data_IF_621441048854
#
_entry.id   IF_621441048854
#
_cell.length_a   1.000
_cell.length_b   1.000
_cell.length_c   1.000
_cell.angle_alpha   90.00
_cell.angle_beta   90.00
_cell.angle_gamma   90.00
#
_symmetry.space_group_name_H-M   'P 1'
#
loop_
_entity.id
_entity.type
_entity.pdbx_description
1 polymer ?
#
# COMPACT_ATOMS: atom_id res chain seq x y z
N UNK A 1 -5.03 9.12 1.66
CA UNK A 1 -3.66 9.59 0.29
C UNK A 1 -4.53 8.96 -1.06
N UNK A 2 -4.52 8.00 -0.92
CA UNK A 2 -5.25 6.76 -2.67
C UNK A 2 -6.39 7.86 -3.93
N UNK A 3 -6.66 8.22 -2.83
CA UNK A 3 -8.08 8.72 -3.30
C UNK A 3 -7.65 10.08 -4.42
N UNK A 4 -6.52 10.79 -4.10
CA UNK A 4 -5.75 11.59 -4.69
C UNK A 4 -5.33 11.03 -6.46
N UNK A 5 -4.55 9.91 -6.44
CA UNK A 5 -3.71 9.14 -7.30
C UNK A 5 -5.29 8.71 -8.04
N UNK A 6 -6.38 8.22 -7.85
CA UNK A 6 -7.64 8.03 -8.59
C UNK A 6 -8.36 8.82 -8.88
N UNK A 7 -8.33 10.35 -8.65
CA UNK A 7 -9.26 11.40 -8.71
C UNK A 7 -8.30 12.37 -9.44
N UNK A 8 -7.70 13.03 -8.79
CA UNK A 8 -7.11 14.32 -9.42
C UNK A 8 -6.27 14.97 -8.26
N UNK A 9 -4.96 15.56 -7.94
CA UNK A 9 -4.59 16.63 -7.20
C UNK A 9 -5.29 18.36 -7.77
N UNK A 10 -5.92 18.58 -6.56
CA UNK A 10 -6.26 20.00 -6.62
C UNK A 10 -5.29 20.90 -6.52
N UNK A 11 -5.21 21.66 -7.07
CA UNK A 11 -4.11 23.42 -7.63
C UNK A 11 -4.66 24.05 -7.53
N UNK A 12 -4.46 25.04 -7.21
CA UNK A 12 -4.87 26.85 -8.35
C UNK A 12 -5.39 26.91 -9.39
N UNK A 13 -5.05 26.30 -10.00
CA UNK A 13 -5.17 26.48 -11.98
C UNK A 13 -6.01 25.06 -12.14
N UNK A 14 -6.90 24.36 -11.30
CA UNK A 14 -7.70 23.26 -11.36
C UNK A 14 -6.88 21.93 -10.83
N UNK A 15 -7.88 20.89 -11.73
CA UNK A 15 -7.38 19.23 -11.37
C UNK A 15 -6.05 19.44 -11.83
N UNK A 16 -4.82 18.68 -11.73
CA UNK A 16 -3.96 17.73 -11.69
C UNK A 16 -3.91 16.40 -11.73
N UNK A 17 -3.59 15.52 -13.38
CA UNK A 17 -4.16 14.66 -12.95
C UNK A 17 -2.60 13.51 -13.04
N UNK A 18 -3.13 12.44 -12.21
CA UNK A 18 -1.75 11.52 -11.68
C UNK A 18 -0.85 11.41 -12.93
N UNK A 19 0.33 11.19 -13.42
CA UNK A 19 1.46 10.97 -14.41
C UNK A 19 1.64 9.46 -13.70
N UNK A 20 0.69 8.75 -13.07
CA UNK A 20 0.91 7.33 -12.83
C UNK A 20 -0.11 6.64 -12.16
N UNK A 21 -1.01 5.35 -12.58
CA UNK A 21 -1.71 4.83 -12.26
C UNK A 21 -1.57 3.92 -10.99
N UNK A 22 -2.77 3.61 -10.14
CA UNK A 22 -2.39 2.34 -8.95
C UNK A 22 -3.11 1.07 -9.90
N UNK A 23 -2.04 0.33 -9.92
CA UNK A 23 -1.99 -1.17 -10.42
C UNK A 23 -2.76 -1.96 -9.77
N UNK A 24 -2.68 -1.99 -8.14
CA UNK A 24 -3.37 -2.84 -7.47
C UNK A 24 -3.33 -2.28 -6.46
N UNK A 25 -4.17 -3.10 -5.28
CA UNK A 25 -4.19 -2.61 -3.45
C UNK A 25 -4.35 -3.95 -2.88
N UNK A 26 -3.67 -3.72 -1.95
CA UNK A 26 -3.59 -4.59 -0.81
C UNK A 26 -4.18 -3.94 0.14
N UNK A 27 -5.18 -4.38 0.93
CA UNK A 27 -5.96 -4.09 2.12
C UNK A 27 -5.44 -5.09 3.64
N UNK A 28 -4.85 -4.75 4.60
CA UNK A 28 -4.83 -5.57 5.93
C UNK A 28 -6.27 -6.14 6.36
N UNK A 29 -6.61 -4.47 6.81
CA UNK A 29 -7.67 -5.00 7.51
C UNK A 29 -8.91 -4.12 6.80
N UNK A 30 -10.39 -4.93 6.85
CA UNK A 30 -11.03 -4.77 5.83
C UNK A 30 -12.08 -4.35 6.54
N UNK A 31 -12.60 -3.60 7.17
CA UNK A 31 -14.06 -3.17 8.14
C UNK A 31 -15.11 -3.10 7.18
N UNK A 32 -16.39 -3.20 7.92
CA UNK A 32 -17.63 -3.35 7.36
C UNK A 32 -18.17 -2.00 6.49
N UNK A 33 -17.28 -0.87 7.01
CA UNK A 33 -17.48 0.70 6.49
C UNK A 33 -16.17 1.06 5.76
N UNK A 34 -15.47 0.22 4.89
CA UNK A 34 -14.59 0.42 4.43
C UNK A 34 -14.58 1.25 3.12
N UNK A 35 -14.44 2.46 2.85
CA UNK A 35 -14.39 2.97 1.98
C UNK A 35 -13.14 2.51 1.10
N UNK A 36 -11.97 2.28 1.08
CA UNK A 36 -11.08 1.52 0.30
C UNK A 36 -11.52 0.51 -0.63
N UNK A 37 -12.63 -0.61 -0.62
CA UNK A 37 -12.76 -1.58 -1.30
C UNK A 37 -13.89 -0.82 -2.84
N UNK A 38 -14.94 -0.10 -1.85
CA UNK A 38 -15.46 0.58 -2.90
C UNK A 38 -15.52 1.57 -3.56
N UNK A 39 -14.15 2.50 -3.67
CA UNK A 39 -13.31 3.35 -3.99
C UNK A 39 -12.57 2.54 -5.53
N UNK A 40 -11.87 1.17 -4.84
CA UNK A 40 -10.54 0.61 -5.79
C UNK A 40 -11.93 -0.07 -6.94
N UNK A 41 -13.44 -0.56 -6.10
CA UNK A 41 -14.41 -1.16 -7.14
C UNK A 41 -14.88 0.26 -8.36
N UNK A 42 -15.18 1.38 -7.70
CA UNK A 42 -15.42 2.70 -8.35
C UNK A 42 -14.79 3.28 -10.26
N UNK A 43 -13.30 2.15 -9.20
CA UNK A 43 -12.04 2.80 -10.08
C UNK A 43 -11.08 1.18 -10.92
N UNK A 44 -11.92 0.31 -10.87
CA UNK A 44 -11.37 -0.72 -11.51
C UNK A 44 -10.44 -1.16 -11.03
N UNK A 45 -10.08 -0.84 -9.96
CA UNK A 45 -8.46 -1.49 -9.26
C UNK A 45 -8.49 -2.77 -8.58
N UNK A 46 -7.77 -3.51 -9.10
CA UNK A 46 -7.68 -5.23 -8.37
C UNK A 46 -7.43 -4.97 -7.42
N UNK A 47 -8.29 -5.54 -6.07
CA UNK A 47 -7.81 -5.78 -4.56
C UNK A 47 -7.23 -7.03 -4.11
N UNK A 48 -5.79 -7.48 -4.13
CA UNK A 48 -5.50 -8.67 -3.45
C UNK A 48 -6.02 -9.06 -2.07
N UNK A 49 -5.34 -10.01 -1.93
CA UNK A 49 -5.47 -10.43 -0.47
C UNK A 49 -4.32 -10.97 0.04
N UNK A 50 -3.19 -10.52 -0.75
CA UNK A 50 -1.59 -10.08 -0.22
C UNK A 50 -1.10 -9.70 -0.83
N UNK A 51 0.62 -9.06 -0.17
CA UNK A 51 1.49 -8.16 -0.39
C UNK A 51 1.98 -8.68 -2.32
N UNK A 52 2.16 -9.90 -2.16
CA UNK A 52 2.52 -11.00 -3.04
C UNK A 52 1.75 -10.46 -4.24
N UNK A 53 0.32 -11.28 -3.87
CA UNK A 53 -0.95 -10.73 -4.89
C UNK A 53 -0.90 -9.74 -6.04
N UNK A 54 -0.91 -8.22 -5.03
CA UNK A 54 -0.60 -7.28 -5.41
C UNK A 54 0.37 -6.64 -6.34
N UNK A 55 1.80 -7.18 -5.74
CA UNK A 55 2.84 -6.88 -6.20
C UNK A 55 2.72 -7.34 -7.78
N UNK A 56 2.77 -8.76 -7.94
CA UNK A 56 2.89 -9.37 -8.98
C UNK A 56 1.77 -9.73 -9.84
N UNK A 57 0.87 -8.94 -9.62
CA UNK A 57 -0.55 -8.77 -10.26
C UNK A 57 -1.38 -10.27 -10.32
N UNK A 58 -1.22 -11.09 -9.13
CA UNK A 58 -1.75 -12.62 -9.25
C UNK A 58 -0.36 -12.87 -10.25
N UNK A 59 0.34 -12.75 -10.75
CA UNK A 59 1.65 -13.50 -11.53
C UNK A 59 2.47 -14.29 -10.77
N UNK A 60 3.48 -14.37 -11.21
CA UNK A 60 5.09 -14.74 -10.40
C UNK A 60 5.64 -13.71 -10.04
N UNK A 61 6.00 -12.71 -10.64
CA UNK A 61 7.01 -11.88 -11.25
C UNK A 61 6.37 -10.46 -10.22
N UNK A 62 7.38 -9.55 -10.21
CA UNK A 62 7.13 -8.07 -9.82
C UNK A 62 6.38 -7.53 -11.06
N UNK A 63 5.47 -7.13 -11.17
CA UNK A 63 4.43 -6.51 -11.67
C UNK A 63 4.30 -5.08 -11.94
N UNK A 64 4.66 -4.19 -11.22
CA UNK A 64 4.78 -2.83 -10.70
C UNK A 64 6.74 -2.13 -11.08
N UNK A 65 5.69 -0.61 -10.88
CA UNK A 65 7.38 0.28 -11.20
C UNK A 65 7.57 0.87 -9.68
N UNK A 66 7.00 0.93 -8.96
CA UNK A 66 6.77 1.23 -7.27
C UNK A 66 5.63 0.97 -6.52
N UNK A 67 6.12 1.25 -5.56
CA UNK A 67 4.81 0.51 -4.05
C UNK A 67 4.84 1.79 -3.06
N UNK A 68 3.44 1.88 -2.81
CA UNK A 68 3.20 2.89 -1.96
C UNK A 68 2.84 2.26 -0.76
N UNK A 69 3.70 2.14 0.09
CA UNK A 69 3.49 1.27 1.81
C UNK A 69 3.37 2.23 2.85
N UNK A 70 1.49 2.01 3.01
CA UNK A 70 0.88 2.97 4.07
C UNK A 70 0.56 2.33 5.30
N UNK A 71 0.94 2.76 6.41
CA UNK A 71 0.43 1.69 7.13
C UNK A 71 -0.66 3.05 8.27
N UNK A 72 -1.98 2.96 7.63
CA UNK A 72 -3.37 3.16 7.81
C UNK A 72 -3.40 3.03 9.22
N UNK A 73 -4.82 3.67 9.67
CA UNK A 73 -4.83 3.10 11.32
C UNK A 73 -5.66 1.84 10.91
N UNK A 74 -5.98 1.11 11.90
CA UNK A 74 -6.59 0.11 12.12
C UNK A 74 -6.27 -0.48 13.18
N UNK A 75 -6.71 -1.70 13.75
CA UNK A 75 -6.72 -2.57 14.90
C UNK A 75 -5.73 -3.31 14.78
N UNK A 76 -4.42 -2.58 15.47
CA UNK A 76 -3.28 -3.46 15.53
C UNK A 76 -2.94 -3.62 17.43
N UNK A 77 -2.07 -4.41 18.06
CA UNK A 77 -1.83 -4.45 19.28
C UNK A 77 -0.82 -3.41 19.93
N UNK A 78 -1.43 -3.27 21.14
CA UNK A 78 -0.24 -2.51 22.02
C UNK A 78 0.82 -3.22 22.39
N UNK A 79 1.50 -2.20 22.51
CA UNK A 79 3.29 -2.89 23.74
C UNK A 79 2.43 -2.51 24.96
N UNK A 80 4.04 -2.71 26.01
CA UNK A 80 4.06 -2.32 27.38
C UNK A 80 4.18 -0.64 27.19
N UNK A 81 4.94 -0.07 26.63
CA UNK A 81 5.20 1.47 26.29
C UNK A 81 3.70 2.18 25.85
N UNK A 82 2.23 1.68 25.58
CA UNK A 82 1.25 1.93 24.63
C UNK A 82 1.47 2.65 23.58
N UNK A 83 2.39 1.58 22.85
CA UNK A 83 2.78 2.22 21.46
C UNK A 83 2.13 1.01 20.63
N UNK A 84 0.99 1.55 19.58
CA UNK A 84 0.34 0.35 18.29
C UNK A 84 1.38 0.06 17.88
N UNK A 85 1.43 -1.30 17.29
CA UNK A 85 2.65 -1.93 16.82
C UNK A 85 2.26 -2.21 15.18
N UNK A 86 2.27 -0.94 14.75
CA UNK A 86 1.71 -0.83 12.77
C UNK A 86 2.60 -1.85 12.15
N UNK A 87 2.28 -2.73 11.14
CA UNK A 87 3.05 -3.58 10.47
C UNK A 87 4.16 -3.71 9.76
N UNK A 88 4.41 -2.34 9.50
CA UNK A 88 4.89 -1.45 8.34
C UNK A 88 6.27 -2.10 8.07
N UNK A 89 6.96 -2.38 8.59
CA UNK A 89 8.35 -3.57 9.02
C UNK A 89 7.84 -4.89 8.14
N UNK A 90 6.79 -5.45 8.30
CA UNK A 90 6.54 -6.67 8.29
C UNK A 90 5.84 -6.52 6.74
N UNK A 91 5.40 -5.34 6.18
CA UNK A 91 4.82 -5.35 5.20
C UNK A 91 5.97 -5.17 4.12
N UNK A 92 7.13 -4.28 4.80
CA UNK A 92 8.64 -4.07 3.67
C UNK A 92 9.13 -5.27 3.87
N UNK A 93 9.19 -6.24 4.88
CA UNK A 93 10.13 -7.30 4.94
C UNK A 93 9.22 -8.20 3.53
N UNK A 94 7.92 -8.64 3.22
CA UNK A 94 6.79 -9.32 2.56
C UNK A 94 7.50 -8.50 0.94
N UNK A 95 7.57 -7.07 0.74
CA UNK A 95 8.04 -6.25 -0.55
C UNK A 95 9.29 -6.79 -0.53
N UNK A 96 10.18 -6.60 -0.33
CA UNK A 96 11.85 -6.81 -0.17
C UNK A 96 11.45 -8.50 -0.64
N UNK A 97 11.30 -9.50 0.00
CA UNK A 97 10.77 -10.33 -0.15
C UNK A 97 10.83 -10.87 -2.29
N UNK A 98 9.51 -10.54 -2.39
CA UNK A 98 8.85 -10.39 -3.63
C UNK A 98 10.29 -9.68 -4.36
N UNK A 99 10.55 -8.49 -4.49
CA UNK A 99 11.97 -8.07 -4.97
C UNK A 99 13.21 -9.07 -5.18
N UNK A 100 13.61 -9.73 -4.35
CA UNK A 100 14.89 -10.50 -4.14
C UNK A 100 14.23 -12.04 -4.69
N UNK A 101 12.96 -12.32 -4.80
CA UNK A 101 12.53 -13.22 -5.17
C UNK A 101 12.39 -13.23 -6.90
N UNK A 102 11.93 -12.36 -7.48
CA UNK A 102 11.68 -11.65 -8.61
C UNK A 102 13.31 -11.02 -9.48
N UNK A 103 14.22 -11.12 -8.90
CA UNK A 103 15.80 -10.08 -8.76
C UNK A 103 15.92 -8.96 -9.64
N UNK A 104 13.94 -8.16 -9.35
CA UNK A 104 14.36 -6.91 -9.51
C UNK A 104 14.01 -6.35 -8.57
N UNK A 105 14.05 -5.09 -8.49
CA UNK A 105 13.63 -3.72 -7.02
C UNK A 105 12.97 -2.81 -8.02
N UNK A 106 12.04 -2.02 -6.92
CA UNK A 106 11.50 -1.13 -7.59
C UNK A 106 11.21 -0.16 -6.47
N UNK A 107 11.55 1.39 -6.58
CA UNK A 107 11.15 2.38 -5.46
C UNK A 107 10.12 2.03 -4.37
N UNK A 108 10.26 2.14 -3.01
CA UNK A 108 9.46 2.02 -2.03
C UNK A 108 9.17 3.12 -1.41
N UNK A 109 8.16 4.07 -1.64
CA UNK A 109 7.65 5.04 -0.45
C UNK A 109 6.93 4.64 0.85
N UNK A 110 7.74 4.47 2.10
CA UNK A 110 6.89 3.83 3.44
C UNK A 110 6.56 5.29 3.99
N UNK A 111 5.39 5.65 4.43
CA UNK A 111 5.15 6.26 5.27
C UNK A 111 5.60 6.42 6.59
N UNK A 112 5.75 7.65 7.33
CA UNK A 112 6.16 7.74 8.41
C UNK A 112 7.62 6.95 9.04
N UNK A 113 7.12 6.63 10.14
CA UNK A 113 8.56 5.69 10.33
C UNK A 113 8.03 3.99 9.87
N UNK A 114 9.43 3.20 9.73
CA UNK A 114 9.59 2.04 9.13
C UNK A 114 8.76 1.27 10.17
N UNK A 115 9.13 1.20 11.21
CA UNK A 115 9.00 0.49 12.64
C UNK A 115 8.75 0.82 13.90
N UNK A 116 8.01 0.18 14.74
CA UNK A 116 6.96 0.74 15.85
C UNK A 116 9.19 0.98 16.92
N UNK A 117 9.97 -0.34 16.23
CA UNK A 117 11.09 -0.21 17.27
C UNK A 117 12.52 -0.45 16.11
N UNK A 118 13.75 -0.11 16.84
CA UNK A 118 14.66 -0.08 16.23
C UNK A 118 15.37 -1.40 16.16
N UNK A 119 15.48 -2.44 16.79
CA UNK A 119 15.66 -3.87 17.20
C UNK A 119 14.44 -5.24 16.40
#
# INVERSE_FOLDING_TARGET
>A
MIGKWLRAFPTDDGLLLPRTQIASIYLDQVFDDDMGVEIAAAFGVPVYQSIPGALCLGGKELAVDGVLLIGEHGDYPFNEKQQQLYPRRHFMEQITGVMASSGRSVPVYNDKHLSWRWE
#
